data_IF_194984825923
#
_entry.id   IF_194984825923
#
_cell.length_a   1.000
_cell.length_b   1.000
_cell.length_c   1.000
_cell.angle_alpha   90.00
_cell.angle_beta   90.00
_cell.angle_gamma   90.00
#
_symmetry.space_group_name_H-M   'P 1'
#
loop_
_entity.id
_entity.type
_entity.pdbx_description
1 polymer ?
#
# COMPACT_ATOMS: atom_id res chain seq x y z
N UNK A 1 1.59 24.61 -1.27
CA UNK A 1 1.28 24.40 -2.14
C UNK A 1 -0.02 24.56 -3.23
N UNK A 2 -0.31 24.58 -4.22
CA UNK A 2 -1.13 24.45 -5.09
C UNK A 2 -1.52 23.25 -5.13
N UNK A 3 -3.27 23.46 -5.30
CA UNK A 3 -3.67 22.22 -5.28
C UNK A 3 -3.92 22.00 -7.09
N UNK A 4 -3.97 20.13 -7.06
CA UNK A 4 -4.03 19.80 -8.29
C UNK A 4 -4.71 20.30 -9.67
N UNK A 5 -5.83 21.21 -9.03
CA UNK A 5 -6.78 21.96 -9.86
C UNK A 5 -6.13 23.28 -10.34
N UNK A 6 -5.54 23.50 -9.69
CA UNK A 6 -4.63 24.52 -9.99
C UNK A 6 -2.97 24.56 -10.56
N UNK A 7 -2.94 23.17 -10.26
CA UNK A 7 -1.76 22.96 -10.82
C UNK A 7 -2.00 22.76 -12.31
N UNK A 8 -2.96 22.22 -12.49
CA UNK A 8 -3.54 21.48 -13.69
C UNK A 8 -4.28 22.70 -14.74
N UNK A 9 -4.53 23.95 -14.02
CA UNK A 9 -5.73 25.31 -14.74
C UNK A 9 -4.23 26.01 -15.49
N UNK A 10 -3.12 26.33 -14.86
CA UNK A 10 -1.93 26.76 -15.06
C UNK A 10 -1.59 26.16 -16.22
N UNK A 11 -1.19 24.43 -16.37
CA UNK A 11 -0.56 23.68 -17.55
C UNK A 11 -1.63 24.21 -18.31
N UNK A 12 -3.06 24.16 -18.43
CA UNK A 12 -3.65 24.28 -19.67
C UNK A 12 -3.63 25.79 -20.10
N UNK A 13 -3.09 27.04 -19.66
CA UNK A 13 -2.94 28.11 -20.31
C UNK A 13 -2.19 28.09 -20.52
N UNK A 14 -0.89 27.08 -19.95
CA UNK A 14 0.31 27.76 -20.92
C UNK A 14 0.94 26.77 -21.92
N UNK A 15 0.29 25.28 -22.01
CA UNK A 15 -0.39 24.66 -23.06
C UNK A 15 -1.32 25.19 -24.11
N UNK A 16 -2.25 26.31 -23.81
CA UNK A 16 -2.94 26.61 -24.89
C UNK A 16 -1.65 27.83 -25.52
N UNK A 17 -1.67 28.55 -25.15
CA UNK A 17 0.00 29.97 -25.47
C UNK A 17 0.93 28.66 -26.58
N UNK A 18 1.23 27.73 -25.65
CA UNK A 18 2.50 26.77 -26.99
C UNK A 18 1.51 26.79 -28.25
N UNK A 19 0.15 26.03 -28.37
CA UNK A 19 -0.27 25.86 -29.51
C UNK A 19 -0.55 26.83 -29.96
N UNK A 20 -0.66 28.37 -30.06
CA UNK A 20 -0.66 29.10 -30.78
C UNK A 20 0.64 29.49 -31.57
N UNK A 21 2.18 28.88 -30.78
CA UNK A 21 3.38 29.29 -31.16
C UNK A 21 4.41 28.11 -31.55
N UNK A 22 3.74 27.14 -32.06
CA UNK A 22 4.77 25.95 -32.61
C UNK A 22 4.09 24.77 -32.15
N UNK A 23 3.16 24.52 -31.03
CA UNK A 23 2.81 23.53 -30.94
C UNK A 23 2.84 22.98 -29.82
N UNK A 24 1.91 21.72 -29.37
CA UNK A 24 2.74 20.75 -27.52
C UNK A 24 3.99 19.75 -28.10
N UNK A 25 4.33 20.12 -27.25
CA UNK A 25 5.52 18.81 -27.34
C UNK A 25 5.43 17.72 -26.27
N UNK A 26 6.33 16.45 -26.40
CA UNK A 26 6.05 15.21 -26.17
C UNK A 26 6.73 15.91 -24.59
N UNK A 27 6.78 16.60 -23.80
CA UNK A 27 7.28 17.09 -22.56
C UNK A 27 6.57 17.53 -21.48
N UNK A 28 5.49 18.32 -22.40
CA UNK A 28 4.33 19.36 -22.06
C UNK A 28 3.39 18.18 -21.27
N UNK A 29 3.28 16.67 -22.09
CA UNK A 29 2.29 15.81 -21.69
C UNK A 29 2.83 15.40 -20.75
N UNK A 30 4.39 14.97 -20.75
CA UNK A 30 5.05 14.01 -19.48
C UNK A 30 4.90 14.95 -17.95
N UNK A 31 4.71 16.14 -18.43
CA UNK A 31 4.68 17.31 -17.15
C UNK A 31 3.14 17.02 -16.74
N UNK A 32 2.20 17.02 -17.65
CA UNK A 32 0.66 16.65 -17.09
C UNK A 32 0.70 15.53 -16.43
N UNK A 33 1.24 14.72 -17.08
CA UNK A 33 0.91 13.30 -16.96
C UNK A 33 1.41 13.27 -14.98
N UNK A 34 2.65 13.67 -14.78
CA UNK A 34 3.30 14.23 -13.18
C UNK A 34 2.35 14.74 -12.50
N UNK A 35 1.82 15.67 -12.96
CA UNK A 35 0.65 16.23 -11.99
C UNK A 35 -0.57 15.71 -11.66
N UNK A 36 -1.09 14.99 -12.76
CA UNK A 36 -2.21 14.45 -12.28
C UNK A 36 -1.82 12.90 -11.49
N UNK A 37 -0.52 12.22 -11.39
CA UNK A 37 -0.10 11.50 -10.70
C UNK A 37 0.00 11.77 -9.36
N UNK A 38 0.67 12.64 -9.05
CA UNK A 38 1.46 13.30 -7.83
C UNK A 38 0.33 13.53 -7.33
N UNK A 39 -1.17 14.11 -7.58
CA UNK A 39 -2.34 14.56 -7.23
C UNK A 39 -3.49 13.48 -7.17
N UNK A 40 -3.38 12.46 -7.81
CA UNK A 40 -4.04 11.10 -8.19
C UNK A 40 -4.33 10.38 -6.56
N UNK A 41 -5.38 11.02 -5.92
CA UNK A 41 -6.23 10.34 -4.38
C UNK A 41 -7.09 9.37 -4.87
N UNK A 42 -6.42 7.62 -4.65
CA UNK A 42 -6.30 6.76 -5.07
C UNK A 42 -7.06 6.19 -3.76
N UNK A 43 -8.06 5.29 -3.61
CA UNK A 43 -8.32 4.24 -3.00
C UNK A 43 -7.33 3.02 -3.20
N UNK A 44 -6.26 2.71 -2.22
CA UNK A 44 -6.02 1.75 -2.22
C UNK A 44 -5.85 0.67 -1.02
N UNK A 45 -5.70 -0.50 -1.96
CA UNK A 45 -5.40 -1.79 -0.79
C UNK A 45 -4.37 -1.72 0.16
N UNK A 46 -4.26 -1.59 1.45
CA UNK A 46 -2.93 -1.91 2.37
C UNK A 46 -2.94 -3.47 2.69
N UNK A 47 -2.25 -3.79 2.75
CA UNK A 47 -2.14 -5.27 3.81
C UNK A 47 -1.56 -5.41 4.70
N UNK A 48 -1.93 -5.84 5.85
CA UNK A 48 -1.47 -5.91 6.97
C UNK A 48 -0.85 -7.51 7.41
N UNK A 49 -0.40 -8.08 7.36
CA UNK A 49 0.35 -9.40 7.16
C UNK A 49 0.54 -9.85 9.72
N UNK A 50 0.08 -10.98 9.99
CA UNK A 50 -0.01 -11.03 11.15
C UNK A 50 0.63 -12.38 11.32
N UNK A 51 1.61 -12.65 12.59
CA UNK A 51 2.23 -13.88 12.60
C UNK A 51 1.46 -13.54 14.04
N UNK A 52 0.57 -15.36 13.97
CA UNK A 52 0.18 -15.70 15.74
C UNK A 52 0.67 -16.75 16.20
N UNK A 53 0.88 -17.07 17.22
CA UNK A 53 0.94 -18.13 18.34
C UNK A 53 0.59 -19.48 17.89
N UNK A 54 -0.74 -19.19 17.39
CA UNK A 54 -1.91 -20.16 17.04
C UNK A 54 -3.00 -19.46 16.20
N UNK A 55 -3.93 -20.39 15.67
CA UNK A 55 -5.06 -19.95 15.28
C UNK A 55 -5.82 -19.49 15.21
N UNK A 56 -6.05 -19.11 16.65
CA UNK A 56 -6.86 -18.33 16.84
C UNK A 56 -7.02 -16.57 16.57
N UNK A 57 -8.33 -16.46 16.55
CA UNK A 57 -7.86 -14.51 16.05
C UNK A 57 -7.90 -13.95 17.63
N UNK A 58 -7.80 -14.22 18.28
CA UNK A 58 -7.62 -13.96 19.41
C UNK A 58 -5.93 -14.27 20.33
N UNK A 59 -5.22 -14.52 19.43
CA UNK A 59 -3.75 -15.37 19.73
C UNK A 59 -3.32 -14.48 19.74
N UNK A 60 -1.92 -14.21 20.79
CA UNK A 60 -0.85 -12.98 20.65
C UNK A 60 -0.62 -13.53 19.18
N UNK A 61 -0.19 -12.07 18.79
CA UNK A 61 0.59 -11.71 17.62
C UNK A 61 2.32 -11.74 18.31
N UNK A 62 3.38 -12.51 17.25
CA UNK A 62 4.61 -12.45 17.40
C UNK A 62 5.17 -12.37 15.74
N UNK A 63 4.40 -11.62 15.23
CA UNK A 63 5.54 -10.90 14.26
C UNK A 63 4.30 -10.27 13.07
N UNK A 64 4.64 -9.47 12.44
CA UNK A 64 4.00 -8.25 11.77
C UNK A 64 4.64 -7.66 10.50
N UNK A 65 4.06 -7.64 9.86
CA UNK A 65 4.27 -6.78 8.41
C UNK A 65 3.08 -5.97 7.86
N UNK A 66 4.05 -4.98 7.57
CA UNK A 66 2.83 -3.99 6.83
C UNK A 66 2.84 -3.86 5.52
N UNK A 67 1.95 -3.88 4.66
CA UNK A 67 2.37 -2.90 2.88
C UNK A 67 2.00 -2.07 3.09
N UNK A 68 2.48 -0.67 2.22
CA UNK A 68 2.09 0.23 2.25
C UNK A 68 2.30 0.41 0.52
N UNK A 69 0.51 0.50 -0.40
CA UNK A 69 0.60 0.64 -1.62
C UNK A 69 0.83 1.95 -1.97
N UNK A 70 2.50 2.11 -1.89
CA UNK A 70 3.46 3.32 -2.27
C UNK A 70 4.68 2.62 -3.20
N UNK A 71 4.83 3.50 -4.05
CA UNK A 71 6.23 2.82 -5.19
C UNK A 71 7.37 2.72 -4.24
N UNK A 72 7.98 1.53 -4.26
CA UNK A 72 9.41 2.06 -3.71
C UNK A 72 8.92 1.70 -2.33
N UNK A 73 8.53 1.07 -1.59
CA UNK A 73 8.05 0.91 -0.39
C UNK A 73 8.48 -0.45 -0.46
N UNK A 74 9.02 -1.00 0.91
CA UNK A 74 9.90 -2.03 1.03
C UNK A 74 9.03 -2.63 2.41
N UNK A 75 8.20 -4.17 2.29
CA UNK A 75 7.53 -4.83 3.43
C UNK A 75 8.55 -5.75 3.55
N UNK A 76 8.88 -5.35 4.96
CA UNK A 76 9.20 -6.41 5.87
C UNK A 76 8.57 -6.92 7.09
N UNK A 77 9.15 -8.47 7.43
CA UNK A 77 8.30 -8.31 8.87
C UNK A 77 9.19 -8.23 10.07
N UNK A 78 8.48 -7.37 11.12
CA UNK A 78 9.34 -6.98 12.41
C UNK A 78 8.95 -7.95 13.12
N UNK A 79 10.05 -9.08 13.77
CA UNK A 79 9.82 -9.81 15.06
C UNK A 79 10.31 -8.95 16.62
N UNK A 80 11.26 -8.20 16.01
CA UNK A 80 11.70 -7.46 17.28
C UNK A 80 10.90 -6.28 18.39
N UNK A 81 11.06 -6.35 19.62
CA UNK A 81 9.90 -5.48 20.39
C UNK A 81 9.99 -4.07 19.87
N UNK A 82 9.16 -3.88 18.75
CA UNK A 82 8.33 -2.94 18.29
C UNK A 82 7.11 -2.97 19.25
N UNK A 83 6.53 -1.79 19.68
CA UNK A 83 5.10 -1.78 19.64
C UNK A 83 4.47 -1.65 18.52
N UNK A 84 3.90 -3.03 18.64
CA UNK A 84 2.83 -3.20 17.52
C UNK A 84 1.63 -2.53 17.37
N UNK A 85 0.82 -2.07 16.58
CA UNK A 85 -0.29 -1.31 16.84
C UNK A 85 -1.60 -2.51 17.16
N UNK A 86 -1.48 -4.03 17.39
CA UNK A 86 -2.90 -5.30 17.44
C UNK A 86 -1.92 -6.33 18.42
N UNK A 87 -2.10 -6.51 19.16
CA UNK A 87 -1.58 -7.39 19.66
C UNK A 87 -2.54 -9.32 19.92
N UNK A 88 -3.64 -8.75 19.33
CA UNK A 88 -4.57 -9.56 18.36
C UNK A 88 -5.15 -9.49 16.90
N UNK A 89 -5.08 -10.64 15.87
CA UNK A 89 -5.75 -10.15 14.96
C UNK A 89 -7.52 -9.62 14.81
N UNK A 90 -7.76 -10.29 16.18
CA UNK A 90 -9.48 -9.43 16.55
C UNK A 90 -8.61 -8.16 16.87
N UNK A 91 -7.94 -7.54 17.21
CA UNK A 91 -7.51 -5.95 17.20
C UNK A 91 -7.81 -4.94 16.09
N UNK A 92 -7.09 -5.95 15.07
CA UNK A 92 -7.18 -5.16 13.67
C UNK A 92 -8.50 -5.35 13.08
N UNK A 93 -9.19 -6.33 13.25
CA UNK A 93 -10.54 -6.60 13.11
C UNK A 93 -11.40 -5.39 13.73
N UNK A 94 -11.43 -4.79 14.98
CA UNK A 94 -11.87 -3.97 15.09
C UNK A 94 -11.36 -2.79 14.61
N UNK A 95 -10.53 -2.63 14.69
CA UNK A 95 -10.02 -1.28 13.46
C UNK A 95 -10.00 -1.53 12.23
N UNK A 96 -11.11 -1.96 11.70
CA UNK A 96 -11.64 -2.18 10.28
C UNK A 96 -10.94 -2.59 9.15
N UNK A 97 -9.93 -3.34 9.98
CA UNK A 97 -9.13 -4.42 9.07
C UNK A 97 -9.47 -5.72 8.67
N UNK A 98 -9.70 -6.09 7.85
CA UNK A 98 -10.64 -7.31 6.88
C UNK A 98 -10.13 -8.64 6.53
N UNK A 99 -10.17 -9.72 6.91
CA UNK A 99 -9.57 -10.66 6.78
C UNK A 99 -9.63 -11.32 5.31
N UNK A 100 -8.43 -11.57 4.43
CA UNK A 100 -8.52 -11.82 3.33
C UNK A 100 -8.03 -12.92 3.23
N UNK A 101 -7.75 -13.86 2.26
CA UNK A 101 -7.18 -15.02 2.40
C UNK A 101 -6.11 -14.90 0.77
N UNK A 102 -4.94 -15.19 0.55
CA UNK A 102 -4.47 -16.02 -0.75
C UNK A 102 -4.93 -16.99 -1.00
N UNK A 103 -4.44 -17.42 -2.25
CA UNK A 103 -4.62 -18.29 -2.94
C UNK A 103 -3.57 -19.70 -2.07
N UNK A 104 -3.76 -20.91 -1.79
CA UNK A 104 -2.90 -21.51 -1.11
C UNK A 104 -1.86 -21.86 -1.87
N UNK A 105 -0.71 -20.95 -1.67
CA UNK A 105 1.03 -21.30 -2.09
C UNK A 105 1.46 -22.41 -1.34
N UNK A 106 0.89 -23.51 -2.23
CA UNK A 106 2.07 -25.01 -1.67
C UNK A 106 2.39 -25.44 -2.53
N UNK A 107 3.78 -24.85 -2.84
CA UNK A 107 4.87 -25.48 -3.37
C UNK A 107 5.47 -26.99 -2.74
N UNK A 108 5.61 -28.06 -3.62
CA UNK A 108 6.24 -28.99 -2.69
C UNK A 108 7.55 -29.02 -1.87
N UNK A 109 7.23 -28.28 -1.20
CA UNK A 109 8.26 -27.84 0.25
C UNK A 109 9.16 -29.65 0.87
N UNK A 110 10.38 -29.43 0.26
CA UNK A 110 11.37 -30.52 1.35
C UNK A 110 11.65 -30.25 2.88
N UNK A 111 10.85 -30.94 3.82
CA UNK A 111 10.52 -31.09 5.29
C UNK A 111 12.08 -30.03 6.14
N UNK A 112 13.10 -29.15 5.36
CA UNK A 112 14.26 -29.12 6.18
C UNK A 112 14.44 -28.10 6.73
N UNK A 113 14.17 -27.03 5.74
CA UNK A 113 14.07 -25.55 6.34
C UNK A 113 12.70 -24.77 6.44
N UNK A 114 11.91 -24.76 7.02
CA UNK A 114 10.96 -23.84 7.43
C UNK A 114 10.84 -22.96 9.10
N UNK A 115 11.62 -22.31 9.38
CA UNK A 115 11.37 -21.60 10.73
C UNK A 115 10.04 -20.84 10.50
N UNK A 116 8.76 -21.78 10.96
CA UNK A 116 7.47 -21.72 10.88
C UNK A 116 7.24 -20.18 12.00
N UNK A 117 7.31 -18.70 11.23
CA UNK A 117 6.49 -18.10 11.70
C UNK A 117 5.61 -18.17 12.26
N UNK A 118 4.52 -18.65 13.12
CA UNK A 118 3.46 -19.18 13.56
C UNK A 118 2.43 -19.23 12.16
N UNK A 119 1.45 -18.82 13.01
CA UNK A 119 0.28 -18.88 11.76
C UNK A 119 -0.13 -17.36 11.41
N UNK A 120 0.04 -17.07 10.20
CA UNK A 120 -0.12 -15.98 9.22
C UNK A 120 -1.68 -16.07 8.87
N UNK A 121 -1.81 -14.58 9.20
CA UNK A 121 -3.18 -13.99 8.94
C UNK A 121 -2.94 -12.70 8.11
N UNK A 122 -3.40 -12.63 6.59
CA UNK A 122 -3.49 -11.37 6.13
C UNK A 122 -4.81 -10.65 6.03
N UNK A 123 -4.90 -9.38 6.09
CA UNK A 123 -5.79 -8.36 6.09
C UNK A 123 -5.82 -7.34 5.50
N UNK A 124 -6.92 -7.12 4.60
CA UNK A 124 -6.54 -5.63 4.04
C UNK A 124 -7.57 -4.30 4.93
N UNK A 125 -7.05 -3.17 4.13
CA UNK A 125 -7.52 -1.75 4.61
C UNK A 125 -7.63 -1.52 3.35
N UNK A 126 -8.76 -0.60 2.69
CA UNK A 126 -8.91 0.10 1.58
C UNK A 126 -8.77 1.70 2.22
N UNK A 127 -7.53 2.33 2.03
CA UNK A 127 -7.58 3.92 2.28
C UNK A 127 -7.42 4.67 0.93
N UNK A 128 -7.65 6.02 1.29
CA UNK A 128 -6.57 7.17 0.53
C UNK A 128 -5.69 7.49 0.45
N UNK A 129 -4.93 7.43 -0.56
CA UNK A 129 -3.38 7.50 -0.31
C UNK A 129 -3.18 8.74 -1.44
N UNK A 130 -2.43 9.15 -1.18
CA UNK A 130 -1.89 10.50 -2.09
C UNK A 130 -1.28 9.74 -2.80
N UNK A 131 -0.76 9.99 -3.98
CA UNK A 131 0.33 9.44 -5.35
C UNK A 131 1.68 9.66 -5.19
#
# INVERSE_FOLDING_TARGET
MPTAFEAIDRWIDEARAKLENGGLQKGDLDQLHQIISANRKGTRQRLLYLHASTPGIRSQVIGMALHEPVEGSVTEIVVEEQEWPYNTVHDAILDGWQVIHFPDQRTEFDDREIDILGYEFILQKLEVYDG
#
